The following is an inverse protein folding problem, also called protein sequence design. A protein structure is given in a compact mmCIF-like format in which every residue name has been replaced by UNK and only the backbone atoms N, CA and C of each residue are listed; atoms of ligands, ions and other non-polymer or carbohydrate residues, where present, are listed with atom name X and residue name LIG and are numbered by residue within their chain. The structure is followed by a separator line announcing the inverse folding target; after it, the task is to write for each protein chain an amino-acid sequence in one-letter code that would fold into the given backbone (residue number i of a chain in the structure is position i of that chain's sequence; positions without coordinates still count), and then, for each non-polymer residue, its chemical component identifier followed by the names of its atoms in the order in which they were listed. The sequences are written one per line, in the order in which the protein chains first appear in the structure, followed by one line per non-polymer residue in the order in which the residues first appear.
data_IF_956547401629
#
_entry.id   IF_956547401629
#
_cell.length_a   1.000
_cell.length_b   1.000
_cell.length_c   1.000
_cell.angle_alpha   90.00
_cell.angle_beta   90.00
_cell.angle_gamma   90.00
#
_symmetry.space_group_name_H-M   'P 1'
#
loop_
_entity.id
_entity.type
_entity.pdbx_description
1 polymer ?
#
# COMPACT_ATOMS: atom_id res chain seq x y z
N UNK A 1 22.61 7.28 4.03
CA UNK A 1 21.76 7.68 4.70
C UNK A 1 21.40 6.95 5.54
N UNK A 2 21.25 7.37 6.85
CA UNK A 2 20.38 6.09 8.03
C UNK A 2 18.62 6.43 7.72
N UNK A 3 18.41 5.19 7.37
CA UNK A 3 16.52 5.19 6.65
C UNK A 3 15.93 4.46 7.18
N UNK A 4 14.78 5.28 7.63
CA UNK A 4 13.93 3.85 8.50
C UNK A 4 13.33 3.73 7.57
N UNK A 5 12.58 1.94 7.45
CA UNK A 5 11.71 1.78 6.54
C UNK A 5 10.59 0.94 7.64
N UNK A 6 9.33 1.78 7.88
CA UNK A 6 7.96 0.98 8.63
C UNK A 6 7.20 0.07 7.67
N UNK A 7 7.39 -1.39 7.77
CA UNK A 7 6.31 -1.97 6.91
C UNK A 7 7.59 -3.30 6.36
N UNK A 8 8.84 -2.51 6.34
CA UNK A 8 9.97 -2.79 5.84
C UNK A 8 9.83 -4.66 5.27
N UNK A 9 9.04 -5.62 6.07
CA UNK A 9 8.76 -7.08 5.54
C UNK A 9 8.26 -7.31 4.65
N UNK A 10 7.22 -6.38 4.29
CA UNK A 10 6.03 -6.51 3.14
C UNK A 10 6.33 -5.99 1.58
N UNK A 11 5.77 -6.34 1.15
CA UNK A 11 5.97 -6.62 -0.49
C UNK A 11 6.68 -5.50 -1.02
N UNK A 12 6.14 -4.08 -0.98
CA UNK A 12 6.71 -2.85 -1.52
C UNK A 12 8.10 -2.93 -0.50
N UNK A 13 8.25 -2.66 1.06
CA UNK A 13 9.00 -2.46 1.92
C UNK A 13 10.37 -3.29 1.50
N UNK A 14 10.14 -4.56 1.51
CA UNK A 14 11.69 -5.40 1.14
C UNK A 14 12.03 -5.71 -0.08
N UNK A 15 11.63 -4.88 -1.60
CA UNK A 15 12.36 -4.40 -2.37
C UNK A 15 12.85 -3.22 -2.43
N UNK A 16 12.09 -2.33 -1.56
CA UNK A 16 12.78 -1.13 -1.09
C UNK A 16 13.85 -1.17 -0.22
N UNK A 17 14.06 -1.88 0.38
CA UNK A 17 15.05 -2.34 1.37
C UNK A 17 16.44 -2.96 0.72
N UNK A 18 16.09 -3.94 -0.44
CA UNK A 18 17.41 -3.96 -1.10
C UNK A 18 17.96 -3.23 -2.12
N UNK A 19 16.93 -2.34 -2.54
CA UNK A 19 17.33 -0.96 -3.24
C UNK A 19 18.33 -0.25 -2.56
N UNK A 20 17.89 -0.12 -1.22
CA UNK A 20 18.91 0.48 0.19
C UNK A 20 19.60 0.66 0.16
N UNK A 21 19.95 -0.80 0.16
CA UNK A 21 21.09 -1.84 0.47
C UNK A 21 21.95 -1.60 -0.46
N UNK A 22 21.07 -1.64 -1.71
CA UNK A 22 22.27 -1.71 -3.00
C UNK A 22 23.16 -0.45 -3.05
N UNK A 23 22.03 0.86 -2.46
CA UNK A 23 22.58 2.82 -2.54
C UNK A 23 23.43 2.45 -1.18
N UNK A 24 23.97 1.45 -0.40
CA UNK A 24 24.77 1.65 0.90
C UNK A 24 23.98 2.05 2.11
N UNK A 25 22.98 2.84 1.77
CA UNK A 25 22.28 3.17 3.10
C UNK A 25 22.31 2.67 4.24
N UNK A 26 22.44 2.97 5.35
CA UNK A 26 22.01 2.11 6.92
C UNK A 26 20.80 2.44 6.70
N UNK A 27 20.23 0.71 6.69
CA UNK A 27 18.75 0.12 6.90
C UNK A 27 18.41 0.17 8.12
N UNK A 28 17.28 0.36 8.90
CA UNK A 28 16.50 0.08 10.05
C UNK A 28 15.32 -0.28 9.58
N UNK A 29 14.88 -1.27 9.59
CA UNK A 29 13.20 -2.41 9.38
C UNK A 29 12.52 -2.19 10.78
N UNK A 30 11.51 -1.11 11.00
CA UNK A 30 10.83 -1.25 11.65
C UNK A 30 9.57 -1.97 11.70
N UNK A 31 9.16 -2.83 12.39
CA UNK A 31 8.46 -4.17 11.79
C UNK A 31 7.47 -4.08 12.78
N UNK A 32 6.36 -5.13 13.19
CA UNK A 32 5.81 -5.62 14.67
C UNK A 32 6.30 -6.72 14.80
N UNK A 33 6.56 -7.46 15.87
CA UNK A 33 6.74 -8.58 16.77
C UNK A 33 6.48 -9.45 15.95
N UNK A 34 7.24 -10.69 15.32
CA UNK A 34 6.67 -11.81 14.50
C UNK A 34 6.55 -11.59 13.00
N UNK A 35 6.99 -10.33 12.73
CA UNK A 35 6.70 -9.94 10.84
C UNK A 35 7.32 -10.60 9.91
N UNK A 36 6.89 -11.69 9.19
CA UNK A 36 7.97 -12.23 8.45
C UNK A 36 8.90 -12.01 7.96
N UNK A 37 9.93 -12.94 8.20
CA UNK A 37 11.17 -12.05 7.45
C UNK A 37 11.74 -12.75 6.03
N UNK A 38 11.04 -13.69 5.77
CA UNK A 38 11.46 -14.41 4.66
C UNK A 38 12.42 -14.09 3.33
N UNK A 39 11.85 -12.66 2.77
CA UNK A 39 12.29 -12.00 1.87
C UNK A 39 13.98 -11.08 2.12
N UNK A 40 14.13 -10.89 3.40
CA UNK A 40 14.99 -10.14 3.86
C UNK A 40 16.00 -10.65 4.98
N UNK A 41 15.74 -12.52 4.89
CA UNK A 41 16.27 -12.94 6.00
C UNK A 41 17.84 -13.07 5.93
N UNK A 42 18.56 -12.96 5.01
CA UNK A 42 19.97 -12.74 4.56
C UNK A 42 20.18 -11.06 4.42
N UNK A 43 19.56 -10.24 4.86
CA UNK A 43 19.95 -8.72 4.28
C UNK A 43 20.67 -8.06 5.79
N UNK A 44 21.67 -7.78 5.18
CA UNK A 44 22.45 -7.24 6.77
C UNK A 44 21.49 -5.71 7.53
N UNK A 45 20.48 -5.94 7.99
CA UNK A 45 19.84 -4.59 7.81
C UNK A 45 19.68 -4.76 9.68
N UNK A 46 19.32 -3.36 10.59
CA UNK A 46 18.92 -2.77 12.07
C UNK A 46 17.69 -3.79 11.77
N UNK A 47 16.83 -4.40 12.67
CA UNK A 47 15.47 -4.75 13.03
C UNK A 47 14.92 -4.31 14.31
N UNK A 48 13.87 -3.21 14.11
CA UNK A 48 13.45 -3.04 15.47
C UNK A 48 11.77 -3.61 15.18
N UNK A 49 11.85 -4.71 16.35
CA UNK A 49 10.56 -5.27 16.53
C UNK A 49 9.08 -5.20 17.47
N UNK A 50 9.24 -3.12 17.14
CA UNK A 50 7.97 -2.69 18.31
C UNK A 50 6.87 -2.57 17.53
N UNK A 51 7.03 -2.22 16.07
CA UNK A 51 5.42 -2.41 15.70
C UNK A 51 5.33 -0.07 15.89
N UNK A 52 4.47 -0.30 15.74
CA UNK A 52 4.16 1.33 15.81
C UNK A 52 2.96 2.04 17.12
N UNK A 53 3.16 0.98 18.04
CA UNK A 53 2.32 0.98 19.00
C UNK A 53 2.76 1.61 20.38
N UNK A 54 3.82 2.34 20.56
CA UNK A 54 4.93 2.62 21.47
C UNK A 54 5.47 3.91 21.41
N UNK A 55 4.79 4.94 21.06
CA UNK A 55 5.35 6.18 21.09
C UNK A 55 6.91 6.52 21.52
N UNK A 56 7.56 6.21 22.92
CA UNK A 56 8.83 6.22 23.06
C UNK A 56 9.91 5.40 22.45
N UNK A 57 9.62 4.15 22.42
CA UNK A 57 10.56 3.34 21.33
C UNK A 57 10.36 3.60 20.06
N UNK A 58 9.32 4.46 19.20
CA UNK A 58 9.52 4.99 18.30
C UNK A 58 10.38 6.68 18.15
N UNK A 59 10.02 7.38 19.52
CA UNK A 59 11.01 8.31 19.19
C UNK A 59 12.43 8.23 19.10
N UNK A 60 12.96 7.49 20.19
CA UNK A 60 14.28 6.43 20.25
C UNK A 60 14.78 6.04 18.67
N UNK A 61 13.80 5.17 18.50
CA UNK A 61 14.26 4.93 16.54
C UNK A 61 14.20 5.97 15.57
N UNK A 62 13.80 6.71 15.65
CA UNK A 62 13.85 8.14 15.27
C UNK A 62 15.19 8.88 14.94
N UNK A 63 15.86 8.64 16.29
CA UNK A 63 17.23 9.16 16.11
C UNK A 63 18.49 8.87 15.12
N UNK A 64 18.61 10.26 14.87
CA UNK A 64 19.44 10.43 13.51
C UNK A 64 19.09 10.01 12.48
N UNK A 65 17.71 9.37 12.57
CA UNK A 65 17.33 9.44 11.07
C UNK A 65 17.21 10.19 9.79
N UNK A 66 17.92 10.40 8.74
CA UNK A 66 17.58 11.28 7.62
C UNK A 66 16.29 10.79 6.72
N UNK A 67 15.86 9.89 6.69
CA UNK A 67 14.47 9.67 6.23
C UNK A 67 13.97 8.43 6.30
N UNK A 68 12.84 8.51 6.23
CA UNK A 68 11.50 7.69 7.02
C UNK A 68 10.87 7.47 5.89
N UNK A 69 11.16 6.01 5.32
CA UNK A 69 9.55 5.61 4.40
C UNK A 69 8.27 4.52 5.30
N UNK A 70 7.43 5.54 5.08
CA UNK A 70 6.38 4.85 5.91
C UNK A 70 5.34 4.13 5.16
N UNK A 71 5.75 2.81 5.18
CA UNK A 71 4.68 2.04 4.51
C UNK A 71 4.22 0.85 5.09
N UNK A 72 4.08 1.09 6.43
CA UNK A 72 3.92 0.07 7.73
C UNK A 72 2.14 0.69 7.38
N UNK A 73 1.18 -0.31 6.63
CA UNK A 73 -0.61 -0.57 6.70
C UNK A 73 -1.13 -1.82 6.66
N UNK A 74 -2.37 -2.18 7.39
CA UNK A 74 -3.29 -3.23 6.93
C UNK A 74 -3.75 -2.42 5.55
N UNK A 75 -4.07 -3.19 4.54
CA UNK A 75 -4.74 -3.54 3.70
C UNK A 75 -6.03 -4.52 3.33
N UNK A 76 -5.83 -5.07 4.63
CA UNK A 76 -7.41 -6.08 4.75
C UNK A 76 -7.42 -6.34 6.43
N UNK A 77 -8.26 -5.59 7.08
CA UNK A 77 -8.27 -6.24 8.19
C UNK A 77 -9.97 -6.64 8.48
N UNK A 78 -9.80 -6.72 9.75
CA UNK A 78 -11.46 -7.95 10.35
C UNK A 78 -12.39 -7.13 10.94
N UNK A 79 -12.12 -5.35 11.45
CA UNK A 79 -12.25 -4.50 11.72
C UNK A 79 -12.44 -3.30 11.06
N UNK A 80 -13.40 -2.19 10.60
CA UNK A 80 -12.96 -1.11 10.37
C UNK A 80 -11.85 -0.17 11.90
N UNK A 81 -12.35 -0.45 13.14
CA UNK A 81 -10.87 -0.37 13.94
C UNK A 81 -9.67 -0.21 13.51
N UNK A 82 -9.86 -1.32 13.24
CA UNK A 82 -8.38 -2.10 13.33
C UNK A 82 -7.37 -1.38 11.81
N UNK A 83 -8.17 -0.98 10.63
CA UNK A 83 -7.38 -0.04 9.52
C UNK A 83 -7.26 1.13 10.50
N UNK A 84 -8.38 1.57 11.30
CA UNK A 84 -7.83 3.45 11.86
C UNK A 84 -6.48 3.43 12.79
N UNK A 85 -6.84 2.53 13.34
CA UNK A 85 -6.04 2.07 14.77
C UNK A 85 -4.26 1.82 13.82
N UNK A 86 -4.13 1.44 12.69
CA UNK A 86 -3.06 0.85 12.09
C UNK A 86 -2.10 2.41 10.96
N UNK A 87 -3.54 2.39 10.11
CA UNK A 87 -3.27 3.15 9.11
C UNK A 87 -3.54 4.44 9.69
N UNK A 88 -4.19 5.02 10.80
CA UNK A 88 -4.26 6.60 10.81
C UNK A 88 -3.82 6.55 12.07
N UNK A 89 -4.19 6.42 13.15
CA UNK A 89 -3.01 6.33 15.00
C UNK A 89 -1.45 5.74 14.61
N UNK A 90 -1.78 4.98 14.13
CA UNK A 90 -0.09 4.23 13.63
C UNK A 90 1.00 5.73 12.83
N UNK A 91 -0.31 5.76 11.77
CA UNK A 91 0.77 7.26 11.27
C UNK A 91 1.14 8.50 11.94
N UNK A 92 -0.01 9.01 12.16
CA UNK A 92 -0.02 10.00 14.06
C UNK A 92 1.19 9.64 14.31
N UNK A 93 1.53 8.43 15.25
CA UNK A 93 2.36 8.11 15.86
C UNK A 93 4.36 8.21 15.25
N UNK A 94 4.23 8.37 14.01
CA UNK A 94 5.14 8.00 13.59
C UNK A 94 5.59 9.50 12.82
N UNK A 95 4.58 10.35 12.71
CA UNK A 95 4.81 12.36 12.64
C UNK A 95 4.50 12.41 14.08
N UNK A 96 4.53 11.90 15.13
CA UNK A 96 4.95 12.56 16.14
C UNK A 96 6.57 12.14 16.48
N UNK A 97 7.00 10.94 16.17
CA UNK A 97 8.21 10.67 16.72
C UNK A 97 9.30 11.27 15.71
N UNK A 98 9.06 11.64 14.59
CA UNK A 98 9.71 12.09 13.21
C UNK A 98 9.79 14.08 13.71
N UNK A 99 8.35 14.63 14.42
CA UNK A 99 8.39 16.26 14.97
C UNK A 99 9.14 16.35 16.52
N UNK A 100 9.45 15.36 17.08
CA UNK A 100 10.26 15.27 18.31
C UNK A 100 11.66 14.96 17.47
N UNK A 101 12.12 15.12 16.80
CA UNK A 101 13.26 14.90 16.28
C UNK A 101 14.15 16.52 16.27
N UNK A 102 15.03 16.68 16.69
CA UNK A 102 15.73 18.38 16.80
C UNK A 102 15.94 18.38 15.36
N UNK A 103 16.54 17.63 14.47
CA UNK A 103 16.40 17.21 13.03
C UNK A 103 15.70 16.36 12.92
N UNK A 104 14.01 16.89 12.03
CA UNK A 104 12.66 16.24 11.58
C UNK A 104 13.61 15.34 10.43
N UNK A 105 13.48 13.83 10.42
CA UNK A 105 13.40 13.58 8.76
C UNK A 105 12.48 13.59 7.87
N UNK A 106 13.11 13.53 6.49
CA UNK A 106 12.04 13.51 5.37
C UNK A 106 11.71 12.16 5.46
N UNK A 107 10.10 12.65 5.35
CA UNK A 107 8.78 11.26 5.48
C UNK A 107 8.11 11.36 3.99
N UNK A 108 8.44 9.78 3.90
CA UNK A 108 8.01 9.31 2.55
C UNK A 108 6.54 8.81 3.20
N UNK A 109 5.06 9.52 3.07
CA UNK A 109 3.99 8.43 3.41
C UNK A 109 3.83 7.91 1.86
N UNK A 110 3.64 6.20 1.97
CA UNK A 110 2.79 5.79 1.18
C UNK A 110 1.28 5.52 1.69
N UNK A 111 0.55 6.55 0.54
CA UNK A 111 -1.29 6.15 0.73
C UNK A 111 -1.26 5.62 -0.36
N UNK A 112 -2.81 5.63 -0.66
CA UNK A 112 -3.17 4.92 -2.12
C UNK A 112 -4.09 5.83 -2.37
N UNK A 113 -4.75 5.41 -3.74
CA UNK A 113 -5.49 5.76 -4.50
C UNK A 113 -6.80 5.77 -3.85
N UNK A 114 -7.56 4.59 -2.72
CA UNK A 114 -8.28 4.63 -2.11
C UNK A 114 -8.77 5.64 -1.33
N UNK A 115 -7.56 6.30 -1.23
CA UNK A 115 -8.17 7.75 -0.10
C UNK A 115 -8.75 8.59 -0.89
N UNK A 116 -8.63 8.66 -2.34
CA UNK A 116 -9.61 9.62 -3.21
C UNK A 116 -10.54 9.12 -3.86
N UNK A 117 -10.62 7.88 -3.79
CA UNK A 117 -11.67 6.76 -3.88
C UNK A 117 -12.11 6.58 -5.62
N UNK A 118 -12.79 6.44 -6.51
CA UNK A 118 -13.04 6.44 -7.96
C UNK A 118 -13.18 7.14 -8.10
N UNK A 119 -12.66 7.01 -9.81
CA UNK A 119 -12.75 8.27 -10.77
C UNK A 119 -14.11 8.55 -11.09
N UNK A 120 -14.66 10.08 -10.81
CA UNK A 120 -15.59 11.02 -11.31
C UNK A 120 -15.66 10.84 -12.61
N UNK A 121 -16.80 10.39 -13.45
CA UNK A 121 -17.01 10.80 -14.81
C UNK A 121 -15.80 9.87 -15.77
N UNK A 122 -14.56 9.52 -15.01
CA UNK A 122 -13.96 8.80 -16.10
C UNK A 122 -12.58 9.66 -15.88
N UNK A 123 -12.65 10.94 -15.59
CA UNK A 123 -11.50 11.60 -15.07
C UNK A 123 -10.32 10.92 -14.72
N UNK A 124 -8.93 11.06 -14.91
CA UNK A 124 -7.83 11.02 -14.40
C UNK A 124 -7.64 11.93 -12.52
N UNK A 125 -7.60 11.13 -12.29
CA UNK A 125 -7.32 11.70 -10.69
C UNK A 125 -6.10 12.35 -10.68
N UNK A 126 -6.06 13.66 -9.78
CA UNK A 126 -5.25 14.43 -10.04
C UNK A 126 -5.09 14.94 -8.24
N UNK A 127 -3.90 15.46 -7.93
CA UNK A 127 -3.32 16.26 -6.93
C UNK A 127 -4.92 16.76 -6.06
N UNK A 128 -5.77 17.77 -6.94
CA UNK A 128 -7.00 18.28 -7.03
C UNK A 128 -7.99 17.73 -6.46
N UNK A 129 -7.98 16.33 -7.10
CA UNK A 129 -9.69 15.63 -6.83
C UNK A 129 -9.93 15.69 -5.47
N UNK A 130 -11.28 15.87 -5.20
CA UNK A 130 -11.73 16.09 -4.23
C UNK A 130 -12.04 14.62 -3.40
N UNK A 131 -11.26 14.05 -2.30
CA UNK A 131 -10.79 12.84 -2.28
C UNK A 131 -13.11 12.48 -1.80
N UNK A 132 -13.59 11.46 -2.35
CA UNK A 132 -14.28 10.42 -1.84
C UNK A 132 -14.59 8.97 -1.64
N UNK A 133 -13.57 8.38 -0.80
CA UNK A 133 -13.19 7.40 -0.34
C UNK A 133 -14.50 6.36 -0.12
N UNK A 134 -14.46 5.08 -0.51
CA UNK A 134 -15.83 4.07 -0.64
C UNK A 134 -15.45 3.03 0.74
N UNK A 135 -14.56 2.98 1.20
CA UNK A 135 -14.10 1.98 1.95
C UNK A 135 -13.47 2.07 3.30
N UNK A 136 -13.50 1.55 4.59
CA UNK A 136 -12.91 2.79 5.71
C UNK A 136 -10.86 2.12 5.31
N UNK A 137 -11.01 0.93 4.94
CA UNK A 137 -9.04 1.22 4.13
C UNK A 137 -9.09 2.63 3.43
N UNK A 138 -9.51 3.30 2.70
CA UNK A 138 -9.87 4.67 1.76
C UNK A 138 -9.75 5.78 3.16
N UNK A 139 -11.08 5.57 3.54
CA UNK A 139 -10.77 6.45 4.74
C UNK A 139 -9.44 6.89 6.08
N UNK A 140 -9.19 5.40 6.36
CA UNK A 140 -8.07 5.90 7.12
C UNK A 140 -6.53 5.54 6.50
N UNK A 141 -6.83 6.00 4.89
CA UNK A 141 -5.33 6.37 4.47
C UNK A 141 -5.44 7.88 4.18
N UNK A 142 -6.90 8.32 3.72
CA UNK A 142 -7.12 9.89 4.01
C UNK A 142 -6.77 10.36 5.24
N UNK A 143 -7.42 10.07 6.04
CA UNK A 143 -6.62 10.53 7.30
C UNK A 143 -5.29 10.42 7.44
N UNK A 144 -4.71 9.32 7.35
CA UNK A 144 -3.27 9.62 7.20
C UNK A 144 -2.20 11.00 7.15
N UNK A 145 -3.38 10.69 5.67
CA UNK A 145 -3.12 12.18 4.22
C UNK A 145 -3.00 13.56 5.30
N UNK A 146 -4.24 13.47 5.68
CA UNK A 146 -4.35 14.86 6.61
C UNK A 146 -3.52 14.90 8.11
N UNK A 147 -3.16 13.70 9.01
CA UNK A 147 -2.05 14.04 9.66
C UNK A 147 -1.09 14.55 8.90
N UNK A 148 -0.42 13.75 7.79
CA UNK A 148 0.33 14.25 6.79
C UNK A 148 1.02 15.98 6.59
N UNK A 149 -0.35 16.31 6.10
CA UNK A 149 -0.33 17.43 6.10
C UNK A 149 -0.31 18.60 7.02
N UNK A 150 -0.93 18.28 8.36
CA UNK A 150 -0.95 18.86 9.64
C UNK A 150 0.30 18.75 10.25
N UNK A 151 0.83 18.02 10.07
CA UNK A 151 2.68 18.06 10.36
C UNK A 151 3.33 18.29 9.07
N UNK A 152 3.15 19.19 8.27
CA UNK A 152 4.11 19.59 7.19
C UNK A 152 4.69 20.63 7.32
N UNK A 153 4.92 21.44 8.37
CA UNK A 153 5.89 22.86 8.55
C UNK A 153 6.61 22.23 9.79
N UNK A 154 6.48 20.90 10.49
CA UNK A 154 7.69 20.52 11.24
C UNK A 154 7.73 19.19 10.79
N UNK A 155 7.78 18.56 9.83
CA UNK A 155 8.13 17.42 9.13
C UNK A 155 7.80 17.58 7.42
N UNK A 156 9.46 17.36 7.10
CA UNK A 156 9.34 17.68 5.99
C UNK A 156 9.01 16.34 5.04
N UNK A 157 7.70 16.44 4.23
CA UNK A 157 7.21 15.09 3.85
C UNK A 157 6.69 15.76 1.99
N UNK A 158 6.34 14.39 1.84
CA UNK A 158 5.97 13.86 0.70
C UNK A 158 4.91 12.59 0.86
N UNK A 159 3.60 13.10 0.05
CA UNK A 159 2.44 11.88 0.43
C UNK A 159 2.76 11.53 -1.34
N UNK A 160 2.79 9.74 -1.08
CA UNK A 160 2.04 9.56 -2.97
C UNK A 160 1.14 8.25 -2.49
N UNK A 161 0.30 8.77 -3.71
CA UNK A 161 -1.19 7.96 -3.73
C UNK A 161 -0.83 6.85 -4.54
N UNK A 162 -0.57 5.50 -3.85
CA UNK A 162 0.08 4.38 -4.84
C UNK A 162 -1.45 4.22 -5.72
N UNK A 163 -1.34 3.44 -6.77
CA UNK A 163 -2.33 2.96 -7.81
C UNK A 163 -2.42 1.53 -7.13
N UNK A 164 -2.64 0.31 -7.79
CA UNK A 164 -2.75 -0.87 -7.74
C UNK A 164 -1.15 -1.79 -8.39
N UNK A 165 -0.78 -1.58 -6.84
CA UNK A 165 0.65 -2.14 -7.17
C UNK A 165 0.82 -3.97 -7.70
N UNK A 166 1.73 -3.99 -8.57
CA UNK A 166 1.82 -5.46 -8.78
C UNK A 166 3.30 -5.51 -9.19
N UNK A 167 3.97 -7.12 -8.99
CA UNK A 167 4.76 -7.56 -8.98
C UNK A 167 5.24 -8.83 -7.96
N UNK A 168 6.69 -9.09 -8.53
CA UNK A 168 6.76 -10.08 -7.24
C UNK A 168 6.74 -10.16 -5.93
N UNK A 169 6.12 -10.93 -4.69
CA UNK A 169 5.62 -10.78 -3.74
C UNK A 169 4.73 -10.32 -3.06
N UNK A 170 3.51 -9.94 -4.00
CA UNK A 170 2.62 -9.37 -4.04
C UNK A 170 1.30 -10.73 -3.64
N UNK A 171 0.20 -10.48 -3.14
CA UNK A 171 -0.36 -11.89 -2.97
C UNK A 171 -2.02 -11.97 -3.76
N UNK A 172 -2.38 -10.29 -4.01
CA UNK A 172 -3.87 -10.66 -4.48
C UNK A 172 -3.69 -10.77 -6.27
N UNK A 173 -2.84 -9.92 -6.78
CA UNK A 173 -2.66 -10.13 -8.31
C UNK A 173 -2.29 -11.29 -8.85
N UNK A 174 -1.12 -11.99 -7.42
CA UNK A 174 -0.88 -12.94 -7.69
C UNK A 174 -2.08 -14.22 -7.96
N UNK A 175 -2.91 -14.06 -7.63
CA UNK A 175 -4.06 -15.13 -7.50
C UNK A 175 -4.75 -15.54 -8.59
N UNK A 176 -4.73 -14.18 -9.54
CA UNK A 176 -5.34 -14.06 -10.84
C UNK A 176 -4.36 -14.87 -11.58
N UNK A 177 -2.85 -14.41 -11.67
CA UNK A 177 -2.29 -14.62 -12.39
C UNK A 177 -2.05 -16.97 -12.53
N UNK A 178 -2.46 -16.82 -10.84
CA UNK A 178 -2.97 -18.53 -10.45
C UNK A 178 -3.52 -19.01 -11.17
N UNK A 179 -5.04 -17.97 -11.55
CA UNK A 179 -6.45 -18.69 -12.19
C UNK A 179 -5.99 -18.29 -14.09
N UNK A 180 -5.11 -17.83 -14.12
CA UNK A 180 -4.53 -17.40 -15.47
C UNK A 180 -3.90 -18.48 -16.28
N UNK A 181 -2.96 -19.15 -15.65
CA UNK A 181 -2.02 -20.16 -15.73
C UNK A 181 -3.09 -21.65 -15.01
N UNK A 182 -4.12 -21.59 -14.73
CA UNK A 182 -5.28 -22.99 -15.18
C UNK A 182 -5.89 -22.48 -16.28
N UNK A 183 -6.08 -21.37 -16.74
CA UNK A 183 -6.57 -21.39 -18.08
C UNK A 183 -8.21 -20.47 -17.65
N UNK A 184 -8.36 -19.91 -16.61
CA UNK A 184 -9.74 -19.15 -16.25
C UNK A 184 -8.94 -17.77 -15.90
N UNK A 185 -9.44 -16.54 -16.03
CA UNK A 185 -9.64 -15.43 -15.51
C UNK A 185 -10.76 -15.14 -14.53
N UNK A 186 -10.82 -14.61 -13.82
CA UNK A 186 -12.17 -14.55 -12.92
C UNK A 186 -12.19 -12.57 -12.60
N UNK A 187 -12.99 -12.13 -12.61
CA UNK A 187 -13.07 -10.93 -12.70
C UNK A 187 -14.87 -10.44 -11.68
N UNK A 188 -14.93 -9.70 -10.35
CA UNK A 188 -16.24 -9.28 -10.19
C UNK A 188 -16.57 -8.16 -10.87
N UNK A 189 -17.89 -8.16 -11.33
CA UNK A 189 -18.07 -6.84 -12.44
C UNK A 189 -17.72 -6.93 -13.37
N UNK A 190 -18.16 -5.63 -14.38
CA UNK A 190 -17.35 -5.88 -15.65
C UNK A 190 -16.40 -6.23 -15.97
N UNK A 191 -15.74 -6.40 -16.63
CA UNK A 191 -14.14 -6.69 -17.54
C UNK A 191 -13.83 -5.54 -18.12
N UNK A 192 -14.55 -4.64 -18.77
CA UNK A 192 -14.30 -3.15 -19.26
C UNK A 192 -13.69 -2.08 -18.52
N UNK A 193 -13.92 -2.34 -16.67
CA UNK A 193 -13.26 -1.43 -15.92
C UNK A 193 -11.96 -0.98 -16.06
N UNK A 194 -11.71 0.34 -16.21
CA UNK A 194 -10.40 1.08 -16.23
C UNK A 194 -9.31 1.08 -14.67
N UNK A 195 -8.20 0.41 -14.99
CA UNK A 195 -7.09 0.18 -13.83
C UNK A 195 -6.17 0.89 -13.80
N UNK A 196 -5.96 1.59 -12.81
CA UNK A 196 -4.65 2.31 -12.70
C UNK A 196 -3.65 1.30 -11.94
N UNK A 197 -2.64 0.49 -12.97
CA UNK A 197 -1.41 -0.26 -12.56
C UNK A 197 -0.49 0.32 -12.42
N UNK A 198 0.91 0.42 -11.33
CA UNK A 198 2.28 0.22 -11.40
C UNK A 198 3.16 -0.76 -10.73
N UNK A 199 4.30 -1.29 -11.71
CA UNK A 199 5.44 -1.90 -10.99
C UNK A 199 5.91 -1.64 -10.00
N UNK A 200 6.15 -2.92 -8.97
CA UNK A 200 6.86 -3.08 -7.76
C UNK A 200 7.74 -2.15 -7.68
N UNK A 201 9.06 -1.99 -8.70
CA UNK A 201 10.54 -1.63 -8.72
C UNK A 201 10.13 -0.30 -9.23
N UNK A 202 9.14 0.23 -9.74
CA UNK A 202 8.96 1.82 -10.19
C UNK A 202 8.56 2.89 -9.19
N UNK A 203 7.79 1.64 -8.66
CA UNK A 203 7.32 2.30 -7.10
C UNK A 203 8.75 2.46 -6.47
N UNK A 204 9.17 1.75 -6.26
CA UNK A 204 10.55 1.68 -5.08
C UNK A 204 11.45 2.59 -5.71
N UNK A 205 11.85 2.92 -6.88
CA UNK A 205 12.37 3.66 -8.22
C UNK A 205 11.92 5.11 -7.44
N UNK A 206 10.47 5.05 -7.81
CA UNK A 206 9.95 6.43 -7.32
C UNK A 206 10.09 7.09 -5.60
N UNK A 207 9.75 6.08 -4.93
CA UNK A 207 10.05 6.36 -3.34
C UNK A 207 11.29 7.01 -3.26
N UNK A 208 12.53 6.44 -3.13
CA UNK A 208 13.98 6.66 -3.37
C UNK A 208 13.83 8.17 -4.33
N UNK A 209 13.63 8.98 -5.72
CA UNK A 209 13.88 9.54 -5.75
C UNK A 209 12.88 10.35 -5.24
N UNK A 210 12.16 10.29 -5.10
CA UNK A 210 10.98 11.73 -3.86
C UNK A 210 11.97 11.93 -2.58
N UNK A 211 12.09 10.65 -2.02
CA UNK A 211 13.26 11.16 -0.63
C UNK A 211 14.70 12.07 -0.86
N UNK A 212 14.84 12.14 -2.34
CA UNK A 212 16.31 13.32 -2.76
C UNK A 212 15.90 14.37 -3.09
N UNK A 213 14.74 14.37 -3.25
CA UNK A 213 14.15 15.60 -4.61
C UNK A 213 13.49 16.61 -3.81
N UNK A 214 13.78 17.39 -3.43
CA UNK A 214 13.58 19.06 -2.44
C UNK A 214 12.17 19.47 -2.86
N UNK A 215 12.33 19.78 -4.19
CA UNK A 215 10.50 20.12 -5.04
C UNK A 215 9.79 19.37 -4.95
N UNK A 216 10.18 17.85 -3.85
CA UNK A 216 8.70 17.17 -3.88
C UNK A 216 8.04 17.25 -2.22
N UNK A 217 8.84 18.36 -1.40
CA UNK A 217 8.37 18.20 -0.16
C UNK A 217 7.25 19.34 -0.20
N UNK A 218 5.98 19.15 0.65
CA UNK A 218 4.59 19.76 0.46
C UNK A 218 3.33 19.05 -0.55
N UNK A 219 4.45 18.14 -1.37
CA UNK A 219 3.52 17.38 -2.42
C UNK A 219 2.70 16.84 -2.03
N UNK A 220 1.62 16.37 -3.07
CA UNK A 220 1.10 15.02 -2.92
C UNK A 220 0.72 14.43 -4.91
N UNK A 221 1.48 13.06 -4.64
CA UNK A 221 1.01 13.07 -6.30
C UNK A 221 0.46 11.70 -6.08
N UNK A 222 0.00 11.66 -7.27
CA UNK A 222 -1.16 10.04 -7.66
C UNK A 222 0.09 9.13 -8.24
N UNK A 223 0.62 8.24 -7.70
CA UNK A 223 1.53 7.43 -8.70
C UNK A 223 0.69 6.20 -9.04
N UNK A 224 0.64 6.17 -10.64
CA UNK A 224 0.27 5.04 -11.75
C UNK A 224 0.91 4.80 -12.35
N UNK A 225 0.73 4.28 -13.71
CA UNK A 225 1.30 4.19 -15.05
C UNK A 225 0.32 5.07 -15.68
N UNK A 226 0.87 6.39 -16.60
CA UNK A 226 0.09 6.99 -17.17
C UNK A 226 -1.09 6.72 -17.79
N UNK A 227 -1.41 5.75 -18.80
CA UNK A 227 -2.48 5.35 -19.25
C UNK A 227 -3.61 3.91 -18.42
N UNK A 228 -4.43 4.56 -17.74
CA UNK A 228 -5.20 3.37 -17.73
C UNK A 228 -5.72 2.10 -18.41
N UNK A 229 -5.56 0.61 -17.77
CA UNK A 229 -5.03 0.08 -18.48
C UNK A 229 -6.45 -1.06 -17.95
N UNK A 230 -7.44 -1.15 -18.90
CA UNK A 230 -8.85 -2.00 -19.11
C UNK A 230 -8.40 -3.48 -18.15
N UNK A 231 -9.52 -3.88 -17.43
CA UNK A 231 -8.77 -5.44 -16.68
C UNK A 231 -8.81 -6.84 -17.47
N UNK A 232 -9.57 -6.50 -18.38
CA UNK A 232 -9.28 -7.48 -19.25
C UNK A 232 -8.07 -7.82 -20.19
N UNK A 233 -8.03 -6.52 -20.78
CA UNK A 233 -6.40 -6.80 -21.08
C UNK A 233 -5.20 -6.58 -20.54
N UNK A 234 -5.35 -6.55 -19.36
CA UNK A 234 -4.36 -6.94 -18.20
C UNK A 234 -4.67 -8.07 -18.23
N UNK A 235 -5.73 -8.91 -17.71
CA UNK A 235 -5.59 -10.44 -17.58
C UNK A 235 -5.17 -11.12 -18.92
N UNK A 236 -5.62 -10.65 -20.32
CA UNK A 236 -5.39 -11.39 -21.26
C UNK A 236 -3.81 -11.70 -22.17
N UNK A 237 -2.79 -10.12 -21.18
CA UNK A 237 -1.52 -10.09 -21.17
C UNK A 237 -0.89 -11.28 -20.44
N UNK A 238 -1.56 -11.27 -19.33
CA UNK A 238 -1.04 -12.18 -18.29
C UNK A 238 -1.34 -13.70 -19.30
N UNK A 239 -2.16 -14.11 -19.98
CA UNK A 239 -2.36 -15.03 -20.55
C UNK A 239 -1.44 -15.33 -21.90
N UNK A 240 -1.33 -14.67 -22.23
CA UNK A 240 -0.23 -14.44 -23.83
C UNK A 240 1.00 -14.38 -22.81
N UNK A 241 2.29 -14.03 -21.91
CA UNK A 241 2.82 -14.21 -21.21
C UNK A 241 3.28 -15.58 -20.70
N UNK A 242 2.14 -15.97 -19.87
CA UNK A 242 2.46 -17.36 -19.72
C UNK A 242 1.61 -18.78 -20.57
N UNK A 243 1.54 -18.39 -22.13
CA UNK A 243 1.46 -19.13 -23.29
C UNK A 243 -0.30 -19.83 -22.76
N UNK A 244 -0.87 -19.04 -22.06
CA UNK A 244 -2.46 -19.12 -21.98
C UNK A 244 -3.49 -18.54 -23.08
N UNK A 245 -4.61 -19.16 -23.04
CA UNK A 245 -5.94 -18.22 -23.71
C UNK A 245 -7.51 -18.22 -22.67
N UNK A 246 -6.94 -17.93 -21.29
CA UNK A 246 -7.88 -17.85 -20.56
C UNK A 246 -9.40 -17.66 -20.70
N UNK A 247 -9.81 -18.43 -20.44
CA UNK A 247 -11.75 -17.89 -20.57
C UNK A 247 -11.98 -16.74 -19.00
N UNK A 248 -12.80 -15.91 -19.93
CA UNK A 248 -12.55 -14.86 -19.21
C UNK A 248 -14.58 -15.17 -18.20
N UNK A 249 -14.35 -15.29 -17.31
CA UNK A 249 -15.60 -15.52 -15.90
C UNK A 249 -16.09 -13.79 -15.56
N UNK A 250 -16.87 -13.36 -15.48
CA UNK A 250 -17.46 -12.33 -14.95
C UNK A 250 -18.44 -12.73 -13.78
N UNK A 251 -17.97 -12.38 -12.90
CA UNK A 251 -19.28 -12.64 -11.36
C UNK A 251 -19.78 -11.17 -11.22
N UNK A 252 -21.40 -11.57 -11.54
CA UNK A 252 -22.00 -10.35 -10.90
C UNK A 252 -21.94 -10.25 -9.39
N UNK A 253 -21.81 -8.73 -9.38
CA UNK A 253 -21.42 -7.67 -8.04
C UNK A 253 -22.32 -8.23 -6.70
N UNK A 254 -23.77 -8.37 -7.31
CA UNK A 254 -24.98 -8.93 -6.25
C UNK A 254 -24.26 -10.23 -6.07
N UNK A 255 -23.93 -11.42 -7.03
CA UNK A 255 -23.26 -12.74 -6.33
C UNK A 255 -22.04 -12.60 -5.29
N UNK A 256 -20.99 -11.67 -6.14
CA UNK A 256 -19.94 -10.88 -5.19
C UNK A 256 -20.30 -11.22 -3.89
N UNK A 257 -21.03 -10.24 -3.45
CA UNK A 257 -21.90 -9.11 -2.40
C UNK A 257 -22.22 -10.68 -1.44
N UNK A 258 -23.31 -11.52 -1.94
CA UNK A 258 -23.61 -12.63 -1.42
C UNK A 258 -22.19 -13.60 -0.80
N UNK A 259 -21.54 -14.21 -1.85
CA UNK A 259 -20.07 -14.34 -1.39
C UNK A 259 -19.61 -14.28 -0.36
N UNK A 260 -19.34 -12.47 -0.11
CA UNK A 260 -18.49 -11.90 0.82
C UNK A 260 -19.05 -12.24 1.97
N UNK A 261 -20.43 -11.58 2.45
CA UNK A 261 -21.31 -12.01 3.59
C UNK A 261 -21.37 -13.31 3.62
N UNK A 262 -21.10 -14.66 3.25
CA UNK A 262 -20.95 -15.96 3.39
C UNK A 262 -19.60 -16.12 4.35
N UNK A 263 -18.81 -15.41 3.35
CA UNK A 263 -17.12 -15.87 3.63
C UNK A 263 -16.63 -14.84 5.12
N UNK A 264 -17.22 -13.90 5.13
CA UNK A 264 -17.39 -13.33 6.79
C UNK A 264 -17.65 -13.72 7.69
N UNK A 265 -18.97 -14.77 7.74
CA UNK A 265 -19.35 -15.26 9.05
C UNK A 265 -18.92 -16.44 8.98
N UNK A 266 -18.21 -16.81 7.92
CA UNK A 266 -17.28 -18.19 8.00
C UNK A 266 -15.96 -17.50 8.65
N UNK A 267 -15.50 -16.62 8.10
CA UNK A 267 -13.82 -16.00 8.73
C UNK A 267 -14.18 -15.56 10.42
N UNK A 268 -15.36 -15.28 10.48
CA UNK A 268 -15.59 -14.99 12.09
C UNK A 268 -15.75 -16.35 12.92
N UNK A 269 -16.03 -17.03 12.42
CA UNK A 269 -15.97 -18.60 13.15
C UNK A 269 -14.15 -19.00 13.11
N UNK A 270 -13.56 -18.56 12.17
CA UNK A 270 -12.13 -18.76 12.44
C UNK A 270 -11.20 -17.76 12.68
N UNK A 271 -11.64 -16.58 12.89
CA UNK A 271 -10.79 -15.89 13.57
C UNK A 271 -9.75 -15.10 12.66
N UNK A 272 -9.96 -15.09 11.42
CA UNK A 272 -9.28 -14.95 10.25
C UNK A 272 -9.98 -13.65 9.43
N UNK A 273 -8.86 -13.27 8.62
CA UNK A 273 -9.32 -12.33 7.36
C UNK A 273 -9.93 -12.78 6.00
N UNK A 274 -11.00 -12.73 5.85
CA UNK A 274 -11.95 -12.82 4.34
C UNK A 274 -10.70 -12.58 3.07
N UNK A 275 -10.65 -13.36 2.05
CA UNK A 275 -10.12 -12.99 1.24
C UNK A 275 -10.42 -11.83 -0.20
N UNK A 276 -12.07 -12.36 0.70
CA UNK A 276 -13.19 -11.53 -0.04
C UNK A 276 -14.24 -11.32 0.99
N UNK A 277 -14.27 -9.58 1.52
CA UNK A 277 -14.88 -9.39 2.32
C UNK A 277 -15.62 -8.25 1.73
N UNK A 278 -16.87 -7.89 2.41
CA UNK A 278 -17.49 -6.73 1.94
C UNK A 278 -16.88 -4.98 1.70
N UNK A 279 -15.89 -4.64 2.20
CA UNK A 279 -15.00 -3.68 1.47
C UNK A 279 -14.07 -3.77 -0.04
N UNK A 280 -13.87 -4.60 -0.06
CA UNK A 280 -12.96 -5.02 -1.31
C UNK A 280 -13.78 -5.71 -2.68
N UNK A 281 -15.10 -6.03 -2.22
CA UNK A 281 -16.39 -5.96 -3.38
C UNK A 281 -16.55 -4.55 -3.71
N UNK A 282 -16.46 -3.88 -2.70
CA UNK A 282 -17.17 -2.10 -3.26
C UNK A 282 -15.96 -1.89 -3.31
N UNK A 283 -14.89 -1.65 -3.50
CA UNK A 283 -13.64 -1.59 -4.44
C UNK A 283 -13.54 -1.70 -5.52
N UNK A 284 -13.87 -3.02 -5.84
CA UNK A 284 -13.85 -3.75 -7.30
C UNK A 284 -15.19 -3.53 -7.96
N UNK A 285 -16.47 -3.03 -7.45
CA UNK A 285 -17.54 -2.38 -8.10
C UNK A 285 -17.36 -1.21 -8.66
#
# INVERSE_FOLDING_TARGET
MRTIVTGGAGFIGSHLIEALLARADDVLCLERRGAPREWLAEAAIEWSPVGLDDPEVLKKTFRGADVVFHLAALAQARTAGEYYSVNTEGTARVFEAAAAQETPPRVILASSLAAVGPCPDGELLSRHTVPHPISHYGVSKLLAESIAHAYFERVPTTVLRLATVYGPRERAVLKMFQLVRRGVAITVGPWERQVSLVYAKDVVGTLIATATAPRTVGQTYCLGHPEPVRWMDFALEVGRVLGRRPVLVSIPTALAWAIARISEIWAGFRRTAAILNWERVRELS
#
